data_IF_829625164553
#
_entry.id   IF_829625164553
#
_cell.length_a   1.000
_cell.length_b   1.000
_cell.length_c   1.000
_cell.angle_alpha   90.00
_cell.angle_beta   90.00
_cell.angle_gamma   90.00
#
_symmetry.space_group_name_H-M   'P 1'
#
loop_
_entity.id
_entity.type
_entity.pdbx_description
1 polymer ?
#
# COMPACT_ATOMS: atom_id res chain seq x y z
N UNK A 1 39.63 7.76 -11.79
CA UNK A 1 38.40 8.29 -10.42
C UNK A 1 37.65 8.57 -11.61
N UNK A 2 36.24 7.70 -10.96
CA UNK A 2 34.93 8.27 -11.93
C UNK A 2 34.46 9.54 -11.09
N UNK A 3 34.70 10.59 -11.41
CA UNK A 3 33.54 11.87 -10.75
C UNK A 3 32.11 11.08 -10.52
N UNK A 4 32.04 11.81 -9.45
CA UNK A 4 30.50 11.76 -9.07
C UNK A 4 29.50 11.83 -9.77
N UNK A 5 28.87 11.62 -10.69
CA UNK A 5 27.48 11.81 -11.50
C UNK A 5 26.74 12.92 -10.44
N UNK A 6 27.11 13.98 -11.11
CA UNK A 6 25.97 15.02 -10.16
C UNK A 6 24.22 14.83 -10.58
N UNK A 7 23.69 14.57 -9.26
CA UNK A 7 22.33 14.35 -9.47
C UNK A 7 21.71 15.68 -9.70
N UNK A 8 20.96 15.73 -10.84
CA UNK A 8 20.42 17.55 -10.66
C UNK A 8 18.34 16.87 -10.50
N UNK A 9 17.91 17.73 -10.17
CA UNK A 9 16.18 18.20 -9.55
C UNK A 9 15.61 17.06 -10.50
N UNK A 10 16.14 17.64 -12.13
CA UNK A 10 15.03 16.92 -13.45
C UNK A 10 15.33 15.36 -13.30
N UNK A 11 16.79 15.29 -13.03
CA UNK A 11 17.22 13.87 -13.12
C UNK A 11 16.39 13.07 -11.96
N UNK A 12 16.29 12.93 -10.94
CA UNK A 12 15.41 12.30 -10.23
C UNK A 12 13.68 12.41 -10.96
N UNK A 13 13.13 13.05 -11.54
CA UNK A 13 11.91 13.56 -12.42
C UNK A 13 11.96 12.03 -13.11
N UNK A 14 12.98 11.92 -13.91
CA UNK A 14 12.98 11.44 -14.64
C UNK A 14 13.67 9.57 -15.03
N UNK A 15 13.82 9.62 -13.50
CA UNK A 15 14.53 7.98 -12.63
C UNK A 15 13.59 6.94 -13.42
N UNK A 16 14.05 5.60 -13.80
CA UNK A 16 13.49 4.63 -13.85
C UNK A 16 12.34 4.13 -13.27
N UNK A 17 12.42 4.05 -12.39
CA UNK A 17 11.48 3.85 -10.97
C UNK A 17 10.23 4.75 -11.02
N UNK A 18 10.63 6.07 -11.29
CA UNK A 18 9.80 7.44 -11.21
C UNK A 18 8.69 6.98 -12.28
N UNK A 19 9.29 6.86 -13.37
CA UNK A 19 8.51 6.65 -14.61
C UNK A 19 7.55 5.61 -14.64
N UNK A 20 8.32 4.21 -13.65
CA UNK A 20 6.83 3.44 -13.87
C UNK A 20 6.22 4.11 -12.44
N UNK A 21 6.45 4.54 -11.44
CA UNK A 21 5.44 5.59 -10.55
C UNK A 21 4.52 6.13 -11.72
N UNK A 22 4.73 6.65 -12.35
CA UNK A 22 3.68 7.86 -13.09
C UNK A 22 2.79 6.97 -13.84
N UNK A 23 3.15 5.61 -14.15
CA UNK A 23 2.89 4.53 -15.51
C UNK A 23 1.79 4.00 -14.78
N UNK A 24 2.07 3.58 -13.16
CA UNK A 24 1.27 2.93 -12.18
C UNK A 24 0.03 4.22 -11.99
N UNK A 25 -0.14 5.48 -11.89
CA UNK A 25 -0.78 6.60 -11.46
C UNK A 25 -1.62 6.74 -12.28
N UNK A 26 -1.39 6.31 -13.38
CA UNK A 26 -1.85 6.84 -14.95
C UNK A 26 -2.48 5.16 -15.15
N UNK A 27 -2.75 4.10 -15.14
CA UNK A 27 -3.01 2.86 -14.48
C UNK A 27 -4.20 3.18 -13.54
N UNK A 28 -4.13 3.13 -12.85
CA UNK A 28 -4.86 3.61 -11.59
C UNK A 28 -6.05 4.20 -11.67
N UNK A 29 -5.75 5.22 -11.90
CA UNK A 29 -6.88 6.36 -12.36
C UNK A 29 -7.76 5.86 -13.23
N UNK A 30 -7.05 4.78 -14.53
CA UNK A 30 -7.87 4.55 -15.53
C UNK A 30 -8.92 3.95 -15.29
N UNK A 31 -8.82 2.82 -14.57
CA UNK A 31 -9.03 1.82 -13.42
C UNK A 31 -10.30 2.28 -12.97
N UNK A 32 -9.70 3.36 -12.40
CA UNK A 32 -10.80 3.78 -11.48
C UNK A 32 -12.07 4.39 -12.60
N UNK A 33 -11.75 5.63 -12.90
CA UNK A 33 -12.47 5.91 -14.18
C UNK A 33 -13.38 4.57 -14.89
N UNK A 34 -13.54 3.50 -15.49
CA UNK A 34 -13.80 2.61 -15.62
C UNK A 34 -14.49 1.68 -15.13
N UNK A 35 -14.49 1.78 -13.38
CA UNK A 35 -15.02 0.60 -12.89
C UNK A 35 -16.48 0.70 -12.17
N UNK A 36 -17.13 0.73 -12.98
CA UNK A 36 -18.55 0.41 -12.96
C UNK A 36 -19.00 0.80 -14.28
N UNK A 37 -18.30 0.86 -15.42
CA UNK A 37 -18.92 0.58 -17.16
C UNK A 37 -17.99 -0.95 -17.39
N UNK A 38 -16.69 -1.30 -17.25
CA UNK A 38 -16.49 -2.16 -17.62
C UNK A 38 -15.34 -2.94 -16.63
N UNK A 39 -15.50 -3.85 -15.62
CA UNK A 39 -15.10 -4.36 -14.72
C UNK A 39 -13.72 -4.42 -15.30
N UNK A 40 -13.67 -5.32 -16.05
CA UNK A 40 -12.58 -6.63 -16.73
C UNK A 40 -11.25 -5.26 -17.15
N UNK A 41 -11.48 -4.63 -17.81
CA UNK A 41 -10.57 -3.75 -17.72
C UNK A 41 -9.90 -2.98 -17.26
N UNK A 42 -11.16 -2.49 -16.02
CA UNK A 42 -10.92 -2.06 -14.79
C UNK A 42 -9.83 -2.34 -14.26
N UNK A 43 -10.03 -3.91 -13.62
CA UNK A 43 -9.41 -5.23 -13.30
C UNK A 43 -7.93 -5.01 -13.64
N UNK A 44 -8.14 -5.53 -14.57
CA UNK A 44 -6.83 -5.31 -15.92
C UNK A 44 -5.93 -4.36 -15.34
N UNK A 45 -6.17 -3.46 -15.76
CA UNK A 45 -5.15 -2.04 -15.01
C UNK A 45 -5.43 -1.99 -13.82
N UNK A 46 -6.05 -2.10 -12.92
CA UNK A 46 -5.62 -2.13 -11.39
C UNK A 46 -4.34 -3.09 -11.16
N UNK A 47 -4.25 -4.10 -11.65
CA UNK A 47 -3.10 -5.47 -11.42
C UNK A 47 -2.50 -5.53 -12.36
N UNK A 48 -2.33 -4.99 -13.33
CA UNK A 48 -1.40 -4.11 -13.94
C UNK A 48 -0.16 -3.34 -13.18
N UNK A 49 -0.98 -1.74 -12.45
CA UNK A 49 -0.30 -0.91 -11.54
C UNK A 49 0.30 -1.43 -10.60
N UNK A 50 -1.01 -2.19 -9.54
CA UNK A 50 -0.22 -3.01 -8.75
C UNK A 50 0.85 -3.88 -8.45
N UNK A 51 1.44 -4.86 -9.95
CA UNK A 51 2.62 -5.69 -10.26
C UNK A 51 3.67 -4.61 -10.71
N UNK A 52 2.95 -3.57 -11.12
CA UNK A 52 4.39 -2.55 -11.60
C UNK A 52 5.09 -2.11 -10.04
N UNK A 53 4.17 -2.20 -9.33
CA UNK A 53 4.79 -1.56 -7.65
C UNK A 53 5.96 -2.05 -7.05
N UNK A 54 5.98 -3.75 -7.55
CA UNK A 54 6.92 -4.39 -6.89
C UNK A 54 8.46 -4.08 -8.00
N UNK A 55 8.27 -3.56 -9.45
CA UNK A 55 9.04 -3.36 -10.19
C UNK A 55 9.71 -1.82 -10.02
N UNK A 56 8.59 -0.67 -9.92
CA UNK A 56 10.19 0.37 -9.30
C UNK A 56 10.69 0.64 -8.27
N UNK A 57 10.64 -0.27 -6.93
CA UNK A 57 11.17 -0.61 -6.00
C UNK A 57 12.39 -1.52 -6.76
N UNK A 58 12.34 -2.51 -7.42
CA UNK A 58 13.26 -3.32 -7.96
C UNK A 58 14.20 -2.69 -8.88
N UNK A 59 14.05 -1.68 -9.66
CA UNK A 59 14.52 -0.41 -10.52
C UNK A 59 15.39 0.78 -9.68
N UNK A 60 14.65 0.67 -8.47
CA UNK A 60 14.81 1.82 -7.83
C UNK A 60 16.41 1.31 -7.21
N UNK A 61 16.39 -0.01 -6.80
CA UNK A 61 17.61 -0.49 -5.71
C UNK A 61 18.88 -1.48 -7.27
N UNK A 62 18.38 -1.58 -7.96
CA UNK A 62 18.96 -2.34 -9.67
C UNK A 62 20.27 -0.96 -9.78
N UNK A 63 19.05 0.28 -10.18
CA UNK A 63 19.92 1.62 -11.00
C UNK A 63 20.39 2.24 -10.22
N UNK A 64 20.80 2.16 -9.05
CA UNK A 64 20.99 3.02 -7.84
C UNK A 64 20.19 4.11 -7.79
N UNK A 65 18.64 4.04 -8.29
CA UNK A 65 17.93 5.26 -8.47
C UNK A 65 17.20 5.40 -6.90
N UNK A 66 17.40 5.12 -5.70
CA UNK A 66 16.19 5.13 -4.69
C UNK A 66 16.70 7.07 -4.44
N UNK A 67 15.27 7.16 -3.83
CA UNK A 67 15.12 8.74 -3.80
C UNK A 67 13.87 8.67 -2.76
N UNK A 68 14.04 9.69 -2.28
CA UNK A 68 12.74 10.08 -0.98
C UNK A 68 11.10 10.70 -1.66
N UNK A 69 11.34 11.26 -3.19
CA UNK A 69 10.46 11.66 -4.42
C UNK A 69 9.63 10.21 -4.52
N UNK A 70 10.99 9.27 -4.94
CA UNK A 70 9.97 7.89 -5.97
C UNK A 70 9.56 7.31 -4.35
N UNK A 71 10.05 7.32 -3.10
CA UNK A 71 9.41 6.25 -2.14
C UNK A 71 7.78 7.50 -1.60
N UNK A 72 8.28 8.75 -1.72
CA UNK A 72 6.44 9.53 -1.54
C UNK A 72 5.62 9.07 -2.66
N UNK A 73 6.13 9.45 -3.79
CA UNK A 73 4.88 8.73 -5.57
C UNK A 73 4.77 7.02 -5.03
N UNK A 74 5.14 6.77 -4.73
CA UNK A 74 5.08 5.42 -4.05
C UNK A 74 4.01 5.07 -3.30
N UNK A 75 4.25 5.45 -2.17
CA UNK A 75 3.45 5.45 -0.99
C UNK A 75 1.97 6.00 -1.23
N UNK A 76 1.63 7.44 -1.87
CA UNK A 76 0.85 8.11 -2.58
C UNK A 76 -0.16 7.27 -3.17
N UNK A 77 0.42 6.98 -4.44
CA UNK A 77 -0.17 5.96 -5.26
C UNK A 77 -0.79 4.87 -4.92
N UNK A 78 -0.31 4.10 -4.10
CA UNK A 78 -0.59 3.08 -3.27
C UNK A 78 -2.12 3.58 -2.56
N UNK A 79 -2.00 4.47 -1.88
CA UNK A 79 -3.33 4.87 -1.13
C UNK A 79 -4.29 5.23 -1.68
N UNK A 80 -3.56 5.57 -2.76
CA UNK A 80 -5.13 6.48 -3.65
C UNK A 80 -5.73 5.35 -4.20
N UNK A 81 -4.79 4.42 -5.01
CA UNK A 81 -5.37 3.36 -5.68
C UNK A 81 -6.46 2.98 -4.72
N UNK A 82 -5.83 1.88 -3.49
CA UNK A 82 -6.52 1.50 -2.41
C UNK A 82 -7.88 2.20 -2.00
N UNK A 83 -7.41 3.56 -1.80
CA UNK A 83 -8.75 4.53 -1.97
C UNK A 83 -10.20 4.62 -2.44
N UNK A 84 -9.23 4.55 -3.43
CA UNK A 84 -10.45 4.53 -4.92
C UNK A 84 -11.05 3.26 -4.96
N UNK A 85 -10.74 2.20 -4.93
CA UNK A 85 -11.12 0.99 -4.63
C UNK A 85 -12.13 0.70 -3.62
N UNK A 86 -11.44 0.91 -2.57
CA UNK A 86 -12.57 0.87 -1.29
C UNK A 86 -14.04 1.56 -1.86
N UNK A 87 -13.74 3.01 -2.47
CA UNK A 87 -15.25 3.94 -2.21
C UNK A 87 -16.20 3.37 -3.59
N UNK A 88 -15.30 2.69 -4.81
CA UNK A 88 -16.13 1.36 -5.47
C UNK A 88 -16.32 0.62 -5.13
N UNK A 89 -16.16 0.22 -3.94
CA UNK A 89 -16.48 -1.53 -3.27
C UNK A 89 -17.62 -0.93 -2.22
N UNK A 90 -17.53 0.31 -1.58
CA UNK A 90 -18.54 1.11 -1.02
C UNK A 90 -19.59 1.30 -1.17
N UNK A 91 -20.01 2.16 -2.59
CA UNK A 91 -20.87 1.94 -3.79
C UNK A 91 -21.59 0.59 -3.78
N UNK A 92 -20.93 -0.35 -4.41
CA UNK A 92 -21.33 -2.02 -5.08
C UNK A 92 -21.62 -2.30 -3.99
N UNK A 93 -21.60 -2.40 -2.68
CA UNK A 93 -21.73 -2.97 -1.33
C UNK A 93 -22.82 -1.89 -0.30
N UNK A 94 -23.37 -1.26 -0.14
CA UNK A 94 -24.10 -0.07 0.24
C UNK A 94 -24.28 -0.77 1.84
N UNK A 95 -24.68 -1.74 1.90
CA UNK A 95 -24.63 -2.66 3.62
C UNK A 95 -23.02 -2.55 4.13
N UNK A 96 -22.20 -2.71 3.56
CA UNK A 96 -20.88 -2.58 3.96
C UNK A 96 -20.02 -0.98 4.22
N UNK A 97 -20.58 -0.31 3.69
CA UNK A 97 -20.02 1.01 3.16
C UNK A 97 -19.60 0.93 4.58
N UNK A 98 -19.96 1.76 5.39
CA UNK A 98 -19.44 2.05 6.86
C UNK A 98 -18.01 1.28 6.79
N UNK A 99 -17.56 0.21 6.58
CA UNK A 99 -16.58 -0.76 6.60
C UNK A 99 -15.69 -0.83 6.41
N UNK A 100 -15.96 -0.69 4.66
CA UNK A 100 -14.66 0.34 3.82
C UNK A 100 -14.44 1.59 4.10
N UNK A 101 -15.34 2.83 4.59
CA UNK A 101 -14.70 3.96 5.04
C UNK A 101 -14.12 4.10 6.66
N UNK A 102 -14.29 3.16 7.63
CA UNK A 102 -13.16 3.01 8.12
C UNK A 102 -11.60 2.23 8.25
N UNK A 103 -11.85 1.33 6.80
CA UNK A 103 -10.56 0.78 6.67
C UNK A 103 -10.11 1.76 5.42
N UNK A 104 -10.51 2.49 5.17
CA UNK A 104 -9.84 3.93 4.23
C UNK A 104 -9.50 4.64 5.19
N UNK A 105 -10.25 5.39 6.18
CA UNK A 105 -9.54 6.10 7.14
C UNK A 105 -8.57 5.33 8.04
N UNK A 106 -8.49 4.68 8.52
CA UNK A 106 -7.21 3.29 9.21
C UNK A 106 -6.00 3.57 8.38
N UNK A 107 -6.30 3.04 6.78
CA UNK A 107 -4.82 2.78 5.62
C UNK A 107 -4.11 4.23 5.65
N UNK A 108 -5.16 5.32 5.36
CA UNK A 108 -4.64 6.95 5.28
C UNK A 108 -3.84 7.50 6.77
N UNK A 109 -4.28 7.03 7.71
CA UNK A 109 -3.69 7.51 9.22
C UNK A 109 -2.58 6.97 9.26
N UNK A 110 -2.80 5.43 9.43
CA UNK A 110 -1.05 4.99 9.72
C UNK A 110 -0.30 5.20 9.01
N UNK A 111 -0.47 5.01 7.71
CA UNK A 111 0.33 5.16 7.01
C UNK A 111 1.10 6.64 7.23
N UNK A 112 0.48 7.43 6.98
CA UNK A 112 1.03 9.03 7.30
C UNK A 112 1.11 9.28 8.71
N UNK A 113 0.89 8.90 9.19
CA UNK A 113 1.76 8.56 10.73
C UNK A 113 2.95 8.18 10.74
N UNK A 114 3.53 7.00 10.26
CA UNK A 114 4.37 5.91 10.06
C UNK A 114 5.24 6.68 8.90
N UNK A 115 5.03 7.53 7.39
CA UNK A 115 5.56 8.17 6.53
C UNK A 115 6.60 9.33 7.54
N UNK A 116 5.42 10.11 8.64
CA UNK A 116 6.08 11.23 9.28
C UNK A 116 6.68 10.34 10.15
N UNK A 117 6.72 9.44 11.05
CA UNK A 117 7.49 8.92 11.93
C UNK A 117 9.02 8.70 11.40
N UNK A 118 9.04 8.41 10.21
CA UNK A 118 10.45 7.58 10.09
C UNK A 118 11.59 8.55 9.28
N UNK A 119 10.69 9.96 9.08
CA UNK A 119 11.87 10.95 8.81
C UNK A 119 12.78 11.56 9.81
N UNK A 120 12.23 10.90 11.19
CA UNK A 120 12.96 11.57 12.11
C UNK A 120 14.71 11.40 12.41
N UNK A 121 15.33 11.86 12.96
CA UNK A 121 17.13 11.83 13.39
C UNK A 121 17.42 11.10 14.59
N UNK A 122 16.28 10.46 15.50
CA UNK A 122 16.22 9.35 16.35
C UNK A 122 15.22 8.44 15.40
N UNK A 123 15.81 7.33 15.12
CA UNK A 123 15.04 6.50 14.72
C UNK A 123 14.77 5.30 15.90
N UNK A 124 13.73 6.17 16.88
CA UNK A 124 13.24 4.72 17.51
C UNK A 124 12.54 3.93 17.03
N UNK A 125 12.66 2.91 16.21
CA UNK A 125 11.95 1.78 15.38
C UNK A 125 10.90 1.35 15.97
N UNK A 126 10.09 2.22 15.53
CA UNK A 126 8.56 1.79 15.73
C UNK A 126 8.08 0.33 16.01
N UNK A 127 8.94 -0.72 15.74
CA UNK A 127 9.07 -2.03 15.65
C UNK A 127 9.68 -2.35 17.21
N UNK A 128 10.99 -1.86 17.14
CA UNK A 128 11.13 -2.06 18.96
C UNK A 128 10.17 -2.32 19.87
N UNK A 129 9.21 -1.28 20.14
CA UNK A 129 8.43 -1.85 21.06
C UNK A 129 6.96 -2.62 20.74
N UNK A 130 6.46 -2.90 20.10
CA UNK A 130 5.14 -3.74 19.68
C UNK A 130 5.82 -5.27 18.76
N UNK A 131 5.34 -6.12 19.89
CA UNK A 131 5.96 -7.35 19.53
C UNK A 131 5.09 -7.42 18.35
N UNK A 132 3.81 -7.30 18.19
CA UNK A 132 3.21 -7.72 16.36
C UNK A 132 3.95 -6.58 15.19
N UNK A 133 4.22 -5.41 15.57
CA UNK A 133 5.11 -5.18 14.21
C UNK A 133 6.94 -5.62 14.21
N UNK A 134 7.41 -5.74 15.59
CA UNK A 134 8.28 -7.16 15.26
C UNK A 134 8.22 -8.29 14.28
N UNK A 135 6.90 -9.07 14.69
CA UNK A 135 6.53 -10.15 13.92
C UNK A 135 6.04 -9.89 12.54
N UNK A 136 5.35 -8.86 12.06
CA UNK A 136 5.55 -8.05 11.06
C UNK A 136 6.13 -7.98 10.48
N UNK A 137 7.61 -6.88 10.50
CA UNK A 137 8.62 -6.71 9.61
C UNK A 137 9.49 -7.70 9.85
N UNK A 138 9.72 -8.27 10.73
CA UNK A 138 10.38 -9.67 10.93
C UNK A 138 10.69 -10.67 10.27
N UNK A 139 8.89 -11.45 9.73
CA UNK A 139 8.90 -12.31 8.93
C UNK A 139 8.66 -11.79 7.20
N UNK A 140 9.36 -11.99 6.96
CA UNK A 140 9.02 -11.51 5.10
C UNK A 140 8.11 -11.84 4.52
N UNK A 141 7.46 -13.40 4.56
CA UNK A 141 6.54 -13.93 4.30
C UNK A 141 5.06 -13.51 4.77
N UNK A 142 4.83 -13.44 6.05
CA UNK A 142 3.64 -12.47 6.75
C UNK A 142 3.49 -11.31 6.11
N UNK A 143 4.47 -10.56 6.51
CA UNK A 143 4.14 -9.04 5.85
C UNK A 143 4.17 -9.29 4.04
N UNK A 144 4.39 -10.03 3.27
CA UNK A 144 3.90 -9.84 1.78
C UNK A 144 2.26 -10.79 1.94
N UNK A 145 2.20 -11.71 2.77
CA UNK A 145 0.61 -12.15 2.51
C UNK A 145 -0.65 -11.20 3.38
N UNK A 146 0.18 -10.25 4.44
CA UNK A 146 -0.51 -9.30 3.97
C UNK A 146 -0.95 -8.16 3.28
N UNK A 147 0.24 -7.57 3.09
CA UNK A 147 0.19 -6.66 2.11
C UNK A 147 -0.35 -7.11 0.69
N UNK A 148 -0.22 -8.05 0.05
CA UNK A 148 -0.84 -8.85 -0.84
C UNK A 148 -2.28 -9.61 -0.90
N UNK A 149 -2.37 -9.89 0.51
CA UNK A 149 -3.53 -10.54 0.54
C UNK A 149 -4.74 -9.62 0.46
N UNK A 150 -4.15 -8.13 1.04
CA UNK A 150 -5.36 -7.22 1.21
C UNK A 150 -5.77 -6.91 0.00
N UNK A 151 -4.85 -6.35 -0.53
CA UNK A 151 -4.95 -5.84 -1.61
C UNK A 151 -5.72 -7.13 -2.53
N UNK A 152 -5.53 -7.96 -2.89
CA UNK A 152 -6.06 -9.18 -3.44
C UNK A 152 -7.68 -9.41 -2.99
N UNK A 153 -7.76 -9.39 -1.82
CA UNK A 153 -9.24 -9.23 -1.53
C UNK A 153 -10.14 -8.04 -1.50
N UNK A 154 -9.31 -6.94 -1.89
CA UNK A 154 -10.51 -5.73 -2.21
C UNK A 154 -10.61 -6.13 -3.80
N UNK A 155 -9.64 -6.55 -4.98
CA UNK A 155 -9.21 -6.99 -6.12
C UNK A 155 -10.63 -8.11 -6.22
N UNK A 156 -10.69 -9.07 -5.35
CA UNK A 156 -11.32 -10.39 -5.26
C UNK A 156 -12.96 -9.94 -5.19
N UNK A 157 -13.35 -9.22 -4.37
CA UNK A 157 -14.61 -8.61 -3.34
C UNK A 157 -15.28 -7.91 -4.80
N UNK A 158 -14.43 -7.18 -5.11
CA UNK A 158 -14.61 -6.49 -7.01
C UNK A 158 -15.32 -7.44 -8.13
N UNK A 159 -14.29 -8.06 -8.43
CA UNK A 159 -14.33 -9.06 -9.39
C UNK A 159 -16.01 -9.86 -8.88
N UNK A 160 -15.77 -10.01 -7.56
CA UNK A 160 -17.67 -11.50 -7.38
C UNK A 160 -18.14 -10.70 -7.12
N UNK A 161 -18.48 -9.57 -7.27
CA UNK A 161 -19.43 -8.48 -7.76
C UNK A 161 -20.29 -8.54 -9.21
N UNK A 162 -19.22 -8.84 -9.95
CA UNK A 162 -19.91 -8.93 -11.09
C UNK A 162 -19.97 -10.45 -11.64
N UNK A 163 -19.00 -11.38 -11.51
CA UNK A 163 -18.87 -12.12 -11.66
C UNK A 163 -18.70 -13.91 -10.19
N UNK A 164 -19.50 -13.83 -9.70
CA UNK A 164 -19.99 -14.27 -8.46
C UNK A 164 -19.56 -15.96 -8.56
N UNK A 165 -19.87 -16.71 -10.22
CA UNK A 165 -19.41 -18.24 -10.19
C UNK A 165 -17.71 -18.08 -10.89
N UNK A 166 -17.25 -17.36 -10.48
CA UNK A 166 -15.98 -17.41 -11.07
C UNK A 166 -14.88 -18.52 -10.57
N UNK A 167 -14.62 -19.22 -11.47
CA UNK A 167 -13.59 -20.18 -10.88
C UNK A 167 -12.36 -20.26 -11.27
N UNK A 168 -11.14 -20.13 -10.76
CA UNK A 168 -9.67 -20.34 -10.70
C UNK A 168 -9.48 -21.24 -12.04
N UNK A 169 -8.95 -20.70 -12.90
CA UNK A 169 -8.25 -21.36 -14.18
C UNK A 169 -7.76 -22.73 -13.88
N UNK A 170 -7.71 -23.65 -14.25
CA UNK A 170 -7.06 -25.16 -14.54
C UNK A 170 -7.47 -25.66 -12.83
N UNK A 171 -7.94 -25.28 -11.73
CA UNK A 171 -7.90 -25.96 -11.00
C UNK A 171 -9.42 -25.92 -10.01
N UNK A 172 -10.53 -25.48 -11.22
CA UNK A 172 -12.23 -25.32 -11.22
C UNK A 172 -12.68 -25.42 -9.24
N UNK A 173 -11.69 -24.23 -8.53
CA UNK A 173 -12.16 -24.18 -7.09
C UNK A 173 -12.76 -22.34 -7.67
N UNK A 174 -14.26 -22.88 -6.43
CA UNK A 174 -14.69 -20.96 -6.57
C UNK A 174 -13.46 -19.81 -6.42
N UNK A 175 -13.53 -18.83 -6.92
CA UNK A 175 -12.54 -17.77 -6.31
C UNK A 175 -12.90 -17.24 -5.06
N UNK A 176 -14.74 -17.23 -5.16
CA UNK A 176 -14.71 -17.47 -3.56
C UNK A 176 -14.36 -17.73 -2.58
N UNK A 177 -14.11 -18.62 -2.54
CA UNK A 177 -13.36 -19.83 -1.29
C UNK A 177 -11.55 -18.74 -1.29
N UNK A 178 -11.54 -18.86 -2.17
CA UNK A 178 -9.68 -17.83 -2.37
C UNK A 178 -10.03 -16.29 -1.36
N UNK A 179 -10.91 -15.65 -2.04
CA UNK A 179 -11.47 -14.20 -1.19
C UNK A 179 -11.66 -14.66 0.27
N UNK A 180 -12.53 -15.66 0.73
CA UNK A 180 -12.93 -15.50 2.03
C UNK A 180 -12.04 -16.28 3.01
N UNK A 181 -11.82 -17.38 2.56
CA UNK A 181 -10.89 -18.70 3.59
C UNK A 181 -9.49 -17.70 3.32
N UNK A 182 -8.68 -16.98 2.22
CA UNK A 182 -7.51 -16.73 2.42
C UNK A 182 -6.96 -15.49 2.37
N UNK A 183 -7.60 -14.69 1.73
CA UNK A 183 -7.51 -13.02 1.41
C UNK A 183 -8.31 -12.33 2.90
N UNK A 184 -9.68 -12.51 3.33
CA UNK A 184 -10.18 -11.85 4.16
C UNK A 184 -9.30 -12.27 5.69
N UNK A 185 -8.81 -12.91 5.76
CA UNK A 185 -8.09 -13.35 7.14
C UNK A 185 -6.80 -12.38 6.63
N UNK A 186 -5.98 -12.35 5.35
CA UNK A 186 -4.79 -11.63 5.27
C UNK A 186 -5.08 -10.28 5.46
N UNK A 187 -6.59 -9.81 5.02
CA UNK A 187 -7.19 -8.36 5.17
C UNK A 187 -7.33 -7.62 6.76
N UNK A 188 -7.68 -8.95 7.59
CA UNK A 188 -8.02 -8.69 9.50
C UNK A 188 -5.95 -8.15 9.88
N UNK A 189 -5.53 -9.76 9.43
CA UNK A 189 -4.64 -9.02 9.95
C UNK A 189 -3.38 -7.81 9.47
N UNK A 190 -4.11 -7.57 8.30
CA UNK A 190 -2.60 -6.35 8.22
C UNK A 190 -4.09 -4.96 8.68
N UNK A 191 -5.23 -5.29 9.13
CA UNK A 191 -5.91 -4.10 9.58
C UNK A 191 -5.20 -3.86 10.84
N UNK A 192 -5.68 -5.02 11.76
CA UNK A 192 -4.65 -5.05 13.13
C UNK A 192 -3.24 -4.49 13.10
N UNK A 193 -2.57 -4.87 12.31
CA UNK A 193 -1.34 -4.45 11.89
C UNK A 193 -1.19 -2.94 11.78
N UNK A 194 -2.20 -2.63 10.91
CA UNK A 194 -2.66 -0.67 10.41
C UNK A 194 -2.79 -0.07 11.88
N UNK A 195 -3.43 -0.64 12.70
CA UNK A 195 -3.89 0.11 14.17
C UNK A 195 -2.67 -0.04 14.98
N UNK A 196 -1.83 -1.27 14.72
CA UNK A 196 -0.61 -1.40 15.73
C UNK A 196 0.70 0.10 15.41
N UNK A 197 0.69 0.17 14.07
CA UNK A 197 1.25 0.65 13.47
C UNK A 197 1.15 2.60 13.28
N UNK A 198 -0.49 2.58 13.50
CA UNK A 198 -0.56 4.25 14.00
C UNK A 198 -0.28 4.34 15.53
N UNK A 199 -0.62 3.77 16.15
CA UNK A 199 -0.49 3.82 17.46
C UNK A 199 1.15 4.23 17.83
N UNK A 200 1.95 2.86 17.31
CA UNK A 200 3.52 3.53 17.74
C UNK A 200 3.78 4.23 16.84
N UNK A 201 3.79 4.37 15.75
CA UNK A 201 3.93 5.96 14.96
C UNK A 201 3.62 6.82 15.51
N UNK A 202 2.27 7.33 15.82
CA UNK A 202 1.89 7.95 17.16
C UNK A 202 2.75 8.57 18.35
N UNK A 203 2.98 7.32 19.00
CA UNK A 203 3.65 7.61 20.10
C UNK A 203 5.29 8.12 19.71
N UNK A 204 5.88 7.30 18.15
CA UNK A 204 7.57 8.13 17.99
C UNK A 204 7.54 9.47 18.23
N UNK A 205 6.63 10.10 17.19
CA UNK A 205 6.38 11.78 17.36
C UNK A 205 6.23 12.05 18.26
N UNK A 206 5.77 11.83 19.04
CA UNK A 206 5.36 12.54 20.45
C UNK A 206 6.76 12.56 21.57
N UNK A 207 7.46 11.31 21.24
CA UNK A 207 8.60 11.04 21.91
C UNK A 207 9.90 11.75 21.47
N UNK A 208 9.74 12.15 20.07
CA UNK A 208 10.46 13.08 19.35
C UNK A 208 10.23 14.38 20.13
N UNK A 209 9.14 15.30 20.11
CA UNK A 209 8.67 16.19 20.72
C UNK A 209 9.16 16.02 21.99
N UNK A 210 9.21 14.85 22.99
CA UNK A 210 9.41 14.93 24.57
C UNK A 210 11.12 15.43 24.64
N UNK A 211 11.95 15.06 23.36
CA UNK A 211 13.13 14.77 23.26
C UNK A 211 14.09 16.19 22.59
N UNK A 212 13.06 16.99 21.73
CA UNK A 212 13.34 18.34 21.22
C UNK A 212 13.39 19.25 22.69
N UNK A 213 11.70 19.00 23.15
CA UNK A 213 11.62 19.94 24.60
C UNK A 213 12.71 20.12 25.70
N UNK A 214 13.61 18.83 25.79
CA UNK A 214 14.44 18.63 26.94
C UNK A 214 16.03 19.25 26.29
N UNK A 215 16.22 18.87 25.12
CA UNK A 215 17.30 19.51 24.91
C UNK A 215 17.20 21.30 24.47
N UNK A 216 16.20 21.74 24.56
CA UNK A 216 16.54 23.11 24.67
C UNK A 216 16.47 23.77 26.07
N UNK A 217 16.12 23.24 27.15
CA UNK A 217 16.52 23.37 28.31
C UNK A 217 18.22 22.80 28.86
#
# INVERSE_FOLDING_TARGET
MVEPKQRTVTGVFFYVPNLIGYTRVVLSLYSLAVALTDYKTSVLCYALSFTCDYFDGFFARLCDQCSTFGAVLDMVTDRCSTAGLLVVLSHLYPQYMLVFMYLLILDFSSHWYHMYSSRGHHKVVAAERNFLLRFYYGCYPFFGFCCVGTELFYILLYVLHFDPTLLIPFINVPVMQLCYYVCLPACVCKNITNVAQLCSAAYSVAAEDVALANKAK
#
